data_IF_366191929406
#
_entry.id   IF_366191929406
#
_cell.length_a   1.000
_cell.length_b   1.000
_cell.length_c   1.000
_cell.angle_alpha   90.00
_cell.angle_beta   90.00
_cell.angle_gamma   90.00
#
_symmetry.space_group_name_H-M   'P 1'
#
loop_
_entity.id
_entity.type
_entity.pdbx_description
1 polymer ?
#
# COMPACT_ATOMS: atom_id res chain seq x y z
N UNK A 1 -13.68 -5.53 -10.73
CA UNK A 1 -12.54 -4.61 -10.87
C UNK A 1 -11.84 -4.26 -9.36
N UNK A 2 -10.60 -4.21 -8.43
CA UNK A 2 -10.82 -3.09 -7.72
C UNK A 2 -9.86 -2.01 -7.57
N UNK A 3 -9.97 -1.10 -7.01
CA UNK A 3 -8.66 -0.39 -6.68
C UNK A 3 -8.29 -0.16 -5.33
N UNK A 4 -7.39 -0.69 -5.14
CA UNK A 4 -6.03 -0.90 -3.66
C UNK A 4 -5.01 0.24 -3.95
N UNK A 5 -5.57 1.03 -2.42
CA UNK A 5 -4.97 2.11 -2.26
C UNK A 5 -3.68 1.21 -1.27
N UNK A 6 -2.60 1.61 -1.12
CA UNK A 6 -1.76 1.60 -0.15
C UNK A 6 -0.89 3.15 0.26
N UNK A 7 -0.38 3.14 1.61
CA UNK A 7 0.23 3.98 2.42
C UNK A 7 1.79 3.75 2.81
N UNK A 8 2.87 4.27 2.06
CA UNK A 8 4.10 3.77 1.79
C UNK A 8 5.24 4.75 2.19
N UNK A 9 6.19 4.77 3.19
CA UNK A 9 7.22 5.48 3.48
C UNK A 9 8.02 5.92 2.09
N UNK A 10 9.11 6.90 2.12
CA UNK A 10 9.26 7.33 0.70
C UNK A 10 10.75 5.86 0.33
N UNK A 11 11.43 6.49 1.42
CA UNK A 11 12.24 4.88 0.94
C UNK A 11 11.97 3.80 0.43
N UNK A 12 10.75 3.15 0.63
CA UNK A 12 10.02 1.86 0.42
C UNK A 12 9.21 2.04 -0.88
N UNK A 13 8.64 3.49 -1.48
CA UNK A 13 7.92 3.90 -2.49
C UNK A 13 8.10 2.97 -3.12
N UNK A 14 9.17 2.84 -4.16
CA UNK A 14 9.30 2.18 -5.82
C UNK A 14 9.94 0.63 -5.73
N UNK A 15 10.35 -0.15 -4.42
CA UNK A 15 10.37 -1.21 -4.03
C UNK A 15 8.90 -2.24 -4.05
N UNK A 16 8.11 -1.59 -3.46
CA UNK A 16 6.32 -1.59 -2.65
C UNK A 16 5.92 -1.52 -4.34
N UNK A 17 5.92 -0.32 -4.79
CA UNK A 17 5.14 -0.15 -5.68
C UNK A 17 5.48 -1.36 -6.96
N UNK A 18 6.73 -1.58 -7.43
CA UNK A 18 7.48 -2.96 -8.00
C UNK A 18 6.85 -3.83 -7.79
N UNK A 19 6.62 -4.55 -6.36
CA UNK A 19 6.24 -5.71 -5.76
C UNK A 19 4.76 -5.68 -6.46
N UNK A 20 3.73 -4.70 -6.01
CA UNK A 20 2.90 -4.61 -6.22
C UNK A 20 1.98 -4.77 -7.89
N UNK A 21 3.10 -4.62 -8.59
CA UNK A 21 2.95 -4.44 -10.35
C UNK A 21 3.73 -5.91 -10.51
N UNK A 22 4.05 -6.69 -10.04
CA UNK A 22 4.85 -8.38 -10.23
C UNK A 22 3.65 -8.73 -10.12
N UNK A 23 2.96 -8.79 -8.81
CA UNK A 23 1.88 -9.02 -8.26
C UNK A 23 0.66 -9.10 -9.92
N UNK A 24 0.60 -8.17 -10.35
CA UNK A 24 -0.39 -7.91 -11.39
C UNK A 24 -1.31 -6.98 -11.27
N UNK A 25 -1.08 -5.97 -10.11
CA UNK A 25 -1.53 -4.78 -10.19
C UNK A 25 -1.31 -3.70 -11.36
N UNK A 26 -2.04 -3.06 -11.71
CA UNK A 26 -1.60 -1.65 -12.45
C UNK A 26 -1.82 -1.71 -14.02
N UNK A 27 -2.53 -3.27 -14.53
CA UNK A 27 -2.34 -3.61 -15.94
C UNK A 27 -3.99 -3.57 -16.06
N UNK A 28 -4.20 -2.40 -17.05
CA UNK A 28 -5.57 -2.44 -17.80
C UNK A 28 -5.46 -1.44 -19.06
N UNK A 29 -6.03 -2.45 -20.25
CA UNK A 29 -6.00 -1.47 -21.62
C UNK A 29 -4.85 -1.49 -22.08
N UNK A 30 -4.32 -2.39 -22.23
CA UNK A 30 -2.71 -2.56 -22.83
C UNK A 30 -1.58 -1.94 -22.01
N UNK A 31 -2.35 -1.25 -20.97
CA UNK A 31 -0.84 -0.08 -20.22
C UNK A 31 -0.67 -1.28 -18.72
N UNK A 32 0.31 -0.87 -18.52
CA UNK A 32 1.28 -1.70 -16.99
C UNK A 32 1.82 -0.79 -16.30
N UNK A 33 2.00 -1.05 -14.89
CA UNK A 33 2.50 -0.03 -13.58
C UNK A 33 1.91 1.39 -13.88
N UNK A 34 0.41 1.05 -14.21
CA UNK A 34 -0.34 2.01 -13.81
C UNK A 34 -0.38 2.13 -12.30
N UNK A 35 -0.41 3.41 -12.03
CA UNK A 35 -0.85 4.03 -10.47
C UNK A 35 -1.18 5.62 -10.44
N UNK A 36 -1.26 6.16 -9.24
CA UNK A 36 -1.71 7.31 -9.08
C UNK A 36 -1.15 7.35 -7.83
N UNK A 37 -0.34 8.75 -7.47
CA UNK A 37 0.42 8.62 -5.92
C UNK A 37 0.36 10.39 -5.35
N UNK A 38 0.57 10.44 -4.40
CA UNK A 38 0.22 11.67 -3.12
C UNK A 38 0.94 11.60 -2.27
N UNK A 39 1.91 12.43 -1.79
CA UNK A 39 2.22 12.51 -0.53
C UNK A 39 1.62 13.29 0.70
N UNK A 40 0.93 12.05 1.49
CA UNK A 40 0.79 13.04 2.88
C UNK A 40 1.42 12.66 4.19
N UNK A 41 0.60 12.89 5.35
CA UNK A 41 1.08 12.70 6.25
C UNK A 41 0.68 11.57 7.24
N UNK A 42 1.07 10.17 7.16
CA UNK A 42 0.68 9.31 8.22
C UNK A 42 0.70 9.57 9.75
N UNK A 43 0.11 9.67 10.25
CA UNK A 43 0.20 9.20 11.82
C UNK A 43 -0.81 8.23 12.59
N UNK A 44 0.00 7.80 14.14
CA UNK A 44 -0.24 6.42 14.55
C UNK A 44 0.98 6.47 16.03
N UNK A 45 0.09 5.90 16.86
CA UNK A 45 0.59 5.62 18.25
C UNK A 45 0.82 4.25 18.21
N UNK A 46 1.97 3.90 18.51
CA UNK A 46 2.27 2.00 18.62
C UNK A 46 1.92 1.72 20.36
N UNK A 47 0.67 0.85 20.66
CA UNK A 47 0.72 0.61 21.53
C UNK A 47 1.87 -0.38 22.12
N UNK A 48 1.74 -0.65 24.02
CA UNK A 48 2.08 -1.83 24.34
C UNK A 48 1.87 -3.38 23.72
N UNK A 49 3.36 -3.86 23.18
CA UNK A 49 3.23 -5.05 22.62
C UNK A 49 3.49 -5.00 20.71
N UNK A 50 3.02 -3.86 20.41
CA UNK A 50 3.58 -3.58 18.70
C UNK A 50 5.58 -3.47 18.94
N UNK A 51 5.65 -4.06 17.45
CA UNK A 51 7.10 -3.33 17.07
C UNK A 51 7.26 -2.89 15.73
N UNK A 52 6.91 -1.76 16.10
CA UNK A 52 6.61 -0.22 15.51
C UNK A 52 8.33 -0.36 14.45
N UNK A 53 8.57 -0.61 13.25
CA UNK A 53 9.13 -0.50 12.02
C UNK A 53 9.97 1.45 12.34
N UNK A 54 9.21 1.85 12.88
CA UNK A 54 8.86 4.06 13.10
C UNK A 54 8.70 3.89 14.55
N UNK A 55 9.55 4.94 15.22
CA UNK A 55 9.06 5.00 16.59
C UNK A 55 8.60 4.58 17.88
N UNK A 56 7.76 5.46 18.81
CA UNK A 56 8.50 4.78 20.35
C UNK A 56 6.70 4.48 21.05
N UNK A 57 6.91 3.83 21.23
CA UNK A 57 5.80 3.00 21.85
C UNK A 57 5.04 4.40 23.48
N UNK A 58 3.58 4.11 22.70
CA UNK A 58 3.00 5.32 23.72
C UNK A 58 2.96 6.78 23.20
N UNK A 59 3.84 6.90 22.23
CA UNK A 59 3.92 8.15 21.37
C UNK A 59 3.33 8.15 20.22
N UNK A 60 2.65 9.86 19.91
CA UNK A 60 2.06 9.61 18.38
C UNK A 60 3.12 10.03 17.57
N UNK A 61 3.50 9.17 16.47
CA UNK A 61 4.17 9.41 15.56
C UNK A 61 3.51 10.22 14.28
N UNK A 62 3.80 10.87 13.60
CA UNK A 62 3.83 11.74 12.32
C UNK A 62 5.07 11.27 11.29
N UNK A 63 4.51 10.59 9.98
CA UNK A 63 5.62 10.42 8.92
C UNK A 63 4.98 10.67 7.69
N UNK A 64 5.58 11.01 6.93
CA UNK A 64 5.77 11.86 5.43
C UNK A 64 5.27 10.49 4.45
N UNK A 65 4.27 9.81 4.08
CA UNK A 65 4.04 8.83 3.65
C UNK A 65 3.15 9.01 1.73
N UNK A 66 3.15 8.11 0.62
CA UNK A 66 3.13 8.31 -0.28
C UNK A 66 1.42 7.42 -0.29
N UNK A 67 0.44 7.55 -0.54
CA UNK A 67 -0.77 7.40 -0.48
C UNK A 67 -0.53 6.97 -2.06
N UNK A 68 -0.80 5.38 -2.48
CA UNK A 68 -0.33 4.83 -3.48
C UNK A 68 -1.85 4.07 -4.11
N UNK A 69 -2.46 4.23 -5.29
CA UNK A 69 -3.71 4.06 -5.80
C UNK A 69 -3.26 3.32 -7.08
N UNK A 70 -3.53 1.81 -7.01
CA UNK A 70 -4.07 1.82 -8.38
C UNK A 70 -4.91 0.50 -8.60
N UNK A 71 -4.99 0.01 -9.76
CA UNK A 71 -6.08 -0.60 -10.30
C UNK A 71 -5.74 -2.30 -10.28
N UNK A 72 -6.51 -2.88 -9.97
CA UNK A 72 -6.45 -4.73 -9.61
C UNK A 72 -7.52 -5.66 -10.35
N UNK A 73 -7.34 -6.24 -11.19
CA UNK A 73 -8.13 -7.35 -11.35
C UNK A 73 -8.65 -8.43 -10.43
N UNK A 74 -9.87 -8.71 -10.14
CA UNK A 74 -10.02 -9.65 -9.39
C UNK A 74 -9.48 -11.27 -8.62
N UNK A 75 -9.23 -11.53 -9.83
CA UNK A 75 -8.32 -12.64 -9.99
C UNK A 75 -7.16 -13.22 -9.41
N UNK A 76 -6.45 -11.42 -9.08
CA UNK A 76 -5.32 -11.18 -8.68
C UNK A 76 -5.11 -10.13 -7.58
N UNK A 77 -6.48 -9.54 -7.07
CA UNK A 77 -6.07 -9.11 -5.52
C UNK A 77 -5.71 -9.67 -4.49
N UNK A 78 -5.85 -11.18 -3.76
CA UNK A 78 -5.01 -11.59 -3.29
C UNK A 78 -3.83 -12.23 -3.30
N UNK A 79 -2.83 -11.96 -4.41
CA UNK A 79 -1.48 -12.00 -4.55
C UNK A 79 -1.26 -10.61 -4.39
N UNK A 80 -2.08 -9.44 -4.91
CA UNK A 80 -1.26 -8.33 -4.77
C UNK A 80 -1.12 -7.79 -2.89
N UNK A 81 -2.42 -8.48 -2.67
CA UNK A 81 -2.64 -7.87 -1.08
C UNK A 81 -1.03 -8.57 -0.20
N UNK A 82 -1.06 -10.11 -0.79
CA UNK A 82 -0.03 -10.61 0.07
C UNK A 82 1.43 -9.88 -0.27
N UNK A 83 1.85 -9.63 -1.39
CA UNK A 83 3.07 -9.01 -2.57
C UNK A 83 2.84 -7.83 -1.26
N UNK A 84 2.09 -6.70 -1.30
CA UNK A 84 2.22 -5.55 -0.55
C UNK A 84 2.81 -5.74 0.76
N UNK A 85 2.03 -7.04 1.72
CA UNK A 85 2.05 -7.17 3.20
C UNK A 85 4.02 -7.12 2.75
N UNK A 86 4.37 -8.11 2.12
CA UNK A 86 5.45 -9.02 1.92
C UNK A 86 6.54 -7.91 1.96
N UNK A 87 6.11 -7.03 1.24
CA UNK A 87 7.19 -6.04 0.31
C UNK A 87 7.52 -4.74 1.66
N UNK A 88 6.37 -4.59 2.49
CA UNK A 88 6.21 -3.25 2.94
C UNK A 88 7.26 -3.44 4.08
N UNK A 89 7.89 -2.28 4.60
CA UNK A 89 8.52 -2.09 5.93
C UNK A 89 7.47 -2.53 7.36
N UNK A 90 6.83 -1.95 7.15
CA UNK A 90 5.78 -2.42 8.72
C UNK A 90 5.23 -3.70 8.93
N UNK A 91 5.03 -4.03 9.89
CA UNK A 91 4.71 -5.08 10.22
C UNK A 91 3.18 -5.27 10.27
N UNK A 92 2.51 -4.40 10.18
CA UNK A 92 0.68 -4.42 10.10
C UNK A 92 0.85 -3.13 9.12
N UNK A 93 0.45 -3.22 7.80
CA UNK A 93 0.53 -2.05 6.73
C UNK A 93 -0.74 -2.37 6.72
N UNK A 94 -1.30 -0.34 6.29
CA UNK A 94 -2.50 0.12 6.16
C UNK A 94 -2.47 -0.14 4.58
N UNK A 95 -3.71 -0.57 4.28
CA UNK A 95 -4.52 -0.27 2.94
C UNK A 95 -5.97 -0.83 2.45
N UNK A 96 -6.31 0.04 1.77
CA UNK A 96 -8.03 -0.28 1.10
C UNK A 96 -8.51 -0.77 0.45
N UNK A 97 -8.96 -1.06 -0.06
CA UNK A 97 -9.91 -2.02 -0.98
C UNK A 97 -11.13 -1.38 -1.09
N UNK A 98 -11.43 -0.60 -2.98
CA UNK A 98 -13.10 -0.54 -2.97
C UNK A 98 -13.01 -1.49 -4.27
N UNK A 99 -13.95 -2.26 -4.54
CA UNK A 99 -14.44 -2.56 -5.08
C UNK A 99 -15.39 -0.90 -6.31
N UNK A 100 -14.64 -1.84 -7.60
CA UNK A 100 -15.18 -0.89 -8.90
C UNK A 100 -16.47 -0.90 -9.25
N UNK A 101 -17.24 0.08 -9.76
CA UNK A 101 -18.72 -0.03 -10.48
C UNK A 101 -18.44 -1.00 -11.67
N UNK A 102 -19.67 -2.24 -12.00
CA UNK A 102 -19.35 -2.85 -13.39
C UNK A 102 -20.60 -1.84 -14.05
N UNK A 103 -20.05 -0.87 -15.09
CA UNK A 103 -21.00 -0.08 -15.83
C UNK A 103 -20.78 -1.00 -17.44
#
# INVERSE_FOLDING_TARGET
>A
MHKFIAYIPESDLENVKTALFNAGAGQFDGYSHCSWQVLGVGQFKPLKGANPAIGQIDKIEHVPEWRVETIVPDHRLMDVVRAYKSAHPYEVPAYDVYQMAAI
#
